data_IF_977013267323
#
_entry.id   IF_977013267323
#
_cell.length_a   1.000
_cell.length_b   1.000
_cell.length_c   1.000
_cell.angle_alpha   90.00
_cell.angle_beta   90.00
_cell.angle_gamma   90.00
#
_symmetry.space_group_name_H-M   'P 1'
#
loop_
_entity.id
_entity.type
_entity.pdbx_description
1 polymer ?
#
# COMPACT_ATOMS: atom_id res chain seq x y z
N UNK A 1 9.47 -36.08 11.82
CA UNK A 1 10.00 -36.21 10.63
C UNK A 1 10.22 -35.35 9.98
N UNK A 2 11.10 -34.32 9.83
CA UNK A 2 11.80 -33.36 9.19
C UNK A 2 12.14 -34.17 7.66
N UNK A 3 11.88 -33.78 6.90
CA UNK A 3 12.99 -34.06 5.52
C UNK A 3 13.94 -34.02 5.24
N UNK A 4 14.38 -34.69 4.34
CA UNK A 4 15.90 -34.24 4.28
C UNK A 4 16.47 -32.58 3.42
N UNK A 5 16.98 -32.14 4.34
CA UNK A 5 17.96 -30.69 3.45
C UNK A 5 18.25 -30.89 1.98
N UNK A 6 17.13 -29.80 0.91
CA UNK A 6 17.51 -29.86 -0.17
C UNK A 6 19.20 -29.52 -0.64
N UNK A 7 19.48 -29.69 -1.33
CA UNK A 7 20.77 -29.93 -2.10
C UNK A 7 21.02 -28.27 -2.31
N UNK A 8 21.63 -27.75 -2.32
CA UNK A 8 21.76 -26.24 -2.60
C UNK A 8 20.37 -25.18 -2.14
N UNK A 9 21.53 -24.02 -1.60
CA UNK A 9 20.38 -23.12 -1.09
C UNK A 9 19.37 -22.23 -2.09
N UNK A 10 18.31 -22.98 -1.97
CA UNK A 10 16.92 -22.54 -2.42
C UNK A 10 17.10 -20.99 -2.11
N UNK A 11 17.14 -19.84 -2.95
CA UNK A 11 17.07 -18.69 -2.39
C UNK A 11 15.77 -17.88 -2.38
N UNK A 12 15.11 -18.40 -1.02
CA UNK A 12 13.51 -17.73 -0.78
C UNK A 12 12.96 -16.49 -1.69
N UNK A 13 14.16 -15.76 -1.83
CA UNK A 13 14.28 -14.16 -2.69
C UNK A 13 15.06 -13.71 -4.08
N UNK A 14 14.23 -12.84 -4.08
CA UNK A 14 14.39 -12.12 -5.86
C UNK A 14 15.50 -10.79 -5.38
N UNK A 15 16.16 -10.23 -6.04
CA UNK A 15 17.16 -9.40 -6.13
C UNK A 15 16.41 -8.19 -7.13
N UNK A 16 16.48 -6.55 -6.75
CA UNK A 16 16.02 -5.57 -7.77
C UNK A 16 16.03 -4.45 -6.85
N UNK A 17 16.09 -3.50 -8.22
CA UNK A 17 16.66 -2.13 -8.01
C UNK A 17 14.98 -1.38 -7.83
N UNK A 18 15.30 -0.20 -6.72
CA UNK A 18 14.36 0.52 -6.66
C UNK A 18 14.95 1.91 -6.39
N UNK A 19 13.65 2.69 -7.25
CA UNK A 19 13.68 4.71 -7.59
C UNK A 19 14.03 4.63 -6.04
N UNK A 20 14.98 5.61 -6.25
CA UNK A 20 14.66 6.73 -4.95
C UNK A 20 13.69 7.55 -4.74
N UNK A 21 13.03 7.31 -3.89
CA UNK A 21 12.27 8.00 -2.63
C UNK A 21 11.60 9.25 -2.34
N UNK A 22 13.52 9.54 -2.42
CA UNK A 22 13.23 11.10 -1.78
C UNK A 22 13.82 10.98 0.14
N UNK A 23 13.41 11.60 0.53
CA UNK A 23 13.63 11.79 2.26
C UNK A 23 12.78 10.96 3.00
N UNK A 24 13.40 10.66 3.84
CA UNK A 24 12.04 9.65 4.85
C UNK A 24 11.12 10.35 5.22
N UNK A 25 11.72 11.57 5.81
CA UNK A 25 10.47 12.44 6.92
C UNK A 25 9.57 13.05 5.97
N UNK A 26 9.63 12.86 4.32
CA UNK A 26 8.60 13.32 3.31
C UNK A 26 8.21 12.07 3.27
N UNK A 27 8.19 10.72 3.17
CA UNK A 27 6.97 9.69 2.87
C UNK A 27 6.42 9.61 3.69
N UNK A 28 7.05 9.77 5.19
CA UNK A 28 6.39 9.15 6.75
C UNK A 28 5.15 10.26 6.79
N UNK A 29 5.46 11.79 6.84
CA UNK A 29 4.58 12.60 6.69
C UNK A 29 3.25 12.07 5.58
N UNK A 30 3.70 12.21 4.56
CA UNK A 30 2.70 11.43 2.97
C UNK A 30 1.98 10.19 4.13
N UNK A 31 2.05 9.27 4.81
CA UNK A 31 1.64 8.34 4.80
C UNK A 31 0.89 8.26 6.46
N UNK A 32 1.32 8.76 7.05
CA UNK A 32 0.65 9.35 8.54
C UNK A 32 -0.68 10.43 8.07
N UNK A 33 -0.22 11.48 6.97
CA UNK A 33 -1.52 12.02 6.78
C UNK A 33 -2.63 11.06 6.26
N UNK A 34 -2.48 10.23 5.17
CA UNK A 34 -3.11 9.12 4.37
C UNK A 34 -3.93 8.33 5.81
N UNK A 35 -3.26 8.03 6.23
CA UNK A 35 -3.96 6.93 7.46
C UNK A 35 -4.85 8.61 8.46
N UNK A 36 -4.10 9.36 9.16
CA UNK A 36 -5.26 10.01 9.58
C UNK A 36 -6.74 10.61 8.78
N UNK A 37 -6.42 10.38 7.16
CA UNK A 37 -7.81 10.77 6.33
C UNK A 37 -8.53 9.86 6.59
N UNK A 38 -7.82 8.51 6.65
CA UNK A 38 -8.97 7.02 6.29
C UNK A 38 -9.36 6.88 7.30
N UNK A 39 -8.98 7.17 8.83
CA UNK A 39 -9.23 7.63 10.16
C UNK A 39 -10.88 8.35 10.22
N UNK A 40 -10.82 9.11 9.90
CA UNK A 40 -11.53 10.21 9.67
C UNK A 40 -12.72 9.56 9.00
N UNK A 41 -12.55 9.33 7.92
CA UNK A 41 -13.80 8.57 7.12
C UNK A 41 -14.48 7.34 7.66
N UNK A 42 -14.14 6.96 8.60
CA UNK A 42 -14.18 5.36 9.30
C UNK A 42 -14.97 6.08 10.47
N UNK A 43 -14.79 7.67 11.16
CA UNK A 43 -14.90 7.68 12.37
C UNK A 43 -14.08 7.41 13.39
N UNK A 44 -12.83 7.34 13.33
CA UNK A 44 -11.90 6.71 14.27
C UNK A 44 -10.81 7.78 14.58
N UNK A 45 -10.61 7.77 15.87
CA UNK A 45 -9.85 8.98 16.48
C UNK A 45 -7.80 8.06 16.51
N UNK A 46 -8.27 6.97 16.61
CA UNK A 46 -7.00 6.21 17.07
C UNK A 46 -6.87 5.14 16.08
N UNK A 47 -5.65 4.36 16.22
CA UNK A 47 -5.20 2.66 15.70
C UNK A 47 -5.79 2.04 16.15
N UNK A 48 -6.19 1.93 17.56
CA UNK A 48 -6.97 0.80 18.40
C UNK A 48 -8.19 1.05 18.15
N UNK A 49 -8.82 2.16 17.96
CA UNK A 49 -10.26 2.17 17.72
C UNK A 49 -10.62 1.93 15.88
N UNK A 50 -9.64 2.07 15.27
CA UNK A 50 -9.58 1.70 13.74
C UNK A 50 -9.41 0.00 13.83
N UNK A 51 -8.67 -0.23 14.57
CA UNK A 51 -8.64 -1.87 14.76
C UNK A 51 -9.75 -2.49 15.11
N UNK A 52 -10.58 -1.89 16.53
CA UNK A 52 -11.35 -2.60 16.99
C UNK A 52 -12.95 -2.47 16.12
N UNK A 53 -13.07 -1.14 15.84
CA UNK A 53 -14.32 -0.83 14.78
C UNK A 53 -14.05 -0.52 13.22
N UNK A 54 -13.00 -0.70 12.49
CA UNK A 54 -12.70 -0.65 11.51
C UNK A 54 -13.74 -1.82 10.74
N UNK A 55 -14.54 -1.67 9.57
CA UNK A 55 -15.13 -2.40 8.80
C UNK A 55 -14.81 -2.25 7.40
N UNK A 56 -13.74 -3.36 6.61
CA UNK A 56 -13.13 -3.75 5.48
C UNK A 56 -14.81 -4.62 4.72
N UNK A 57 -14.54 -3.63 3.36
CA UNK A 57 -15.94 -4.56 2.34
C UNK A 57 -14.71 -5.54 1.55
N UNK A 58 -15.70 -6.65 0.79
CA UNK A 58 -14.82 -7.55 -0.24
C UNK A 58 -15.09 -6.63 -1.66
N UNK A 59 -13.81 -6.20 -2.26
CA UNK A 59 -14.24 -5.58 -3.31
C UNK A 59 -14.20 -7.20 -4.33
N UNK A 60 -14.47 -6.52 -5.71
CA UNK A 60 -14.35 -7.20 -6.68
C UNK A 60 -13.06 -6.47 -7.70
N UNK A 61 -12.50 -7.59 -8.84
CA UNK A 61 -11.31 -7.54 -9.36
C UNK A 61 -12.15 -6.13 -10.25
N UNK A 62 -13.47 -5.45 -11.07
CA UNK A 62 -14.16 -4.42 -11.69
C UNK A 62 -13.59 -3.25 -11.01
N UNK A 63 -13.73 -3.33 -8.88
CA UNK A 63 -13.66 -2.04 -8.50
C UNK A 63 -12.12 -1.74 -8.06
N UNK A 64 -11.11 -3.19 -8.08
CA UNK A 64 -9.89 -2.38 -7.84
C UNK A 64 -9.06 -1.83 -8.98
N UNK A 65 -9.56 -2.15 -10.33
CA UNK A 65 -9.29 -1.47 -11.41
C UNK A 65 -9.70 0.03 -11.08
N UNK A 66 -11.13 0.45 -10.72
CA UNK A 66 -11.61 1.40 -10.68
C UNK A 66 -10.85 2.81 -9.68
N UNK A 67 -10.18 1.38 -8.46
CA UNK A 67 -9.99 2.35 -7.47
C UNK A 67 -7.85 2.51 -7.59
N UNK A 68 -7.43 1.67 -7.83
CA UNK A 68 -6.39 1.72 -8.80
C UNK A 68 -5.77 3.04 -9.90
N UNK A 69 -6.60 3.30 -10.65
CA UNK A 69 -5.75 4.03 -11.49
C UNK A 69 -6.79 4.85 -11.85
N UNK A 70 -6.90 6.31 -11.68
CA UNK A 70 -7.63 7.67 -12.35
C UNK A 70 -7.85 6.81 -13.34
N UNK A 71 -9.12 6.63 -14.05
CA UNK A 71 -9.83 6.11 -15.44
C UNK A 71 -10.76 6.87 -16.05
N UNK A 72 -10.89 7.07 -17.33
CA UNK A 72 -11.58 8.36 -18.17
C UNK A 72 -11.16 9.80 -17.88
N UNK A 73 -9.64 10.05 -17.88
CA UNK A 73 -9.49 11.31 -17.76
C UNK A 73 -8.07 11.54 -18.39
N UNK A 74 -7.36 12.59 -18.88
CA UNK A 74 -6.43 12.88 -19.23
C UNK A 74 -4.86 13.72 -17.93
N UNK A 75 -4.61 12.60 -16.94
CA UNK A 75 -3.74 12.92 -16.17
C UNK A 75 -2.58 14.07 -16.52
N UNK A 76 -3.05 15.54 -16.39
CA UNK A 76 -2.16 16.47 -17.03
C UNK A 76 -0.57 16.60 -15.88
N UNK A 77 -0.89 15.96 -14.71
CA UNK A 77 0.33 16.49 -13.84
C UNK A 77 0.42 15.58 -12.81
N UNK A 78 0.98 14.40 -12.52
CA UNK A 78 1.13 13.39 -12.09
C UNK A 78 1.57 13.76 -10.31
N UNK A 79 -0.02 13.09 -9.03
CA UNK A 79 0.28 12.91 -7.61
C UNK A 79 1.48 12.53 -7.65
N UNK A 80 2.32 13.08 -6.52
CA UNK A 80 3.20 12.54 -5.58
C UNK A 80 3.04 11.88 -5.29
N UNK A 81 2.17 10.93 -4.75
CA UNK A 81 2.03 10.09 -4.23
C UNK A 81 1.13 8.78 -4.84
N UNK A 82 1.15 8.55 -6.19
CA UNK A 82 0.46 7.29 -7.44
C UNK A 82 2.21 7.24 -7.36
N UNK A 83 2.42 6.15 -7.00
CA UNK A 83 4.32 5.28 -7.44
C UNK A 83 3.29 4.48 -8.73
N UNK A 84 3.47 4.45 -9.71
CA UNK A 84 2.99 3.70 -10.92
C UNK A 84 4.78 3.24 -10.81
N UNK A 85 4.54 1.48 -11.00
CA UNK A 85 5.80 1.18 -11.71
C UNK A 85 5.14 0.08 -12.79
#
# INVERSE_FOLDING_TARGET
>A
PVGPPCPGGCPDGIEGGVAYCGPLATLTRQFIGRLRRSMFYVGTRTTGELAERGQLVRITRASLKESHHPHDIWMTVEAPNLITG
#
